data_IF_314782196979
#
_entry.id   IF_314782196979
#
_cell.length_a   1.000
_cell.length_b   1.000
_cell.length_c   1.000
_cell.angle_alpha   90.00
_cell.angle_beta   90.00
_cell.angle_gamma   90.00
#
_symmetry.space_group_name_H-M   'P 1'
#
loop_
_entity.id
_entity.type
_entity.pdbx_description
1 polymer ?
#
# COMPACT_ATOMS: atom_id res chain seq x y z
N UNK A 1 21.67 -25.09 7.69
CA UNK A 1 21.31 -24.49 6.17
C UNK A 1 20.77 -23.13 6.10
N UNK A 2 21.14 -22.43 6.19
CA UNK A 2 20.44 -20.90 5.85
C UNK A 2 19.48 -20.58 5.13
N UNK A 3 18.37 -20.72 5.08
CA UNK A 3 17.66 -20.64 3.84
C UNK A 3 17.99 -18.97 3.06
N UNK A 4 18.95 -18.53 1.93
CA UNK A 4 18.78 -17.13 1.47
C UNK A 4 17.50 -16.80 1.26
N UNK A 5 16.95 -16.07 1.50
CA UNK A 5 15.74 -15.13 1.38
C UNK A 5 15.89 -14.32 0.71
N UNK A 6 15.13 -15.58 -0.90
CA UNK A 6 15.36 -14.64 -1.67
C UNK A 6 14.33 -12.88 -1.78
N UNK A 7 14.95 -12.35 -1.80
CA UNK A 7 14.19 -10.82 -1.90
C UNK A 7 13.69 -11.00 -4.13
N UNK A 8 12.84 -10.32 -3.74
CA UNK A 8 11.93 -9.71 -5.07
C UNK A 8 11.49 -8.90 -5.11
N UNK A 9 11.45 -8.04 -4.34
CA UNK A 9 10.63 -6.80 -4.25
C UNK A 9 11.41 -5.15 -3.69
N UNK A 10 13.03 -5.74 -4.15
CA UNK A 10 13.91 -4.85 -3.73
C UNK A 10 13.59 -3.47 -4.25
N UNK A 11 13.63 -3.52 -5.64
CA UNK A 11 13.38 -2.43 -7.03
C UNK A 11 12.18 -1.64 -6.44
N UNK A 12 10.65 -2.45 -6.22
CA UNK A 12 9.60 -1.30 -5.89
C UNK A 12 9.64 -1.17 -4.31
N UNK A 13 10.22 -1.71 -3.86
CA UNK A 13 10.62 -1.20 -2.21
C UNK A 13 11.46 0.02 -2.13
N UNK A 14 12.37 -0.02 -2.97
CA UNK A 14 13.20 1.56 -3.56
C UNK A 14 12.64 2.32 -3.72
N UNK A 15 11.84 2.27 -5.05
CA UNK A 15 10.84 3.16 -5.69
C UNK A 15 9.87 3.86 -4.74
N UNK A 16 9.03 2.83 -3.63
CA UNK A 16 8.36 3.61 -2.73
C UNK A 16 9.04 4.19 -1.74
N UNK A 17 9.83 3.93 -1.11
CA UNK A 17 11.07 4.60 -0.29
C UNK A 17 11.20 6.15 -0.68
N UNK A 18 11.99 5.93 -1.94
CA UNK A 18 11.86 7.49 -3.13
C UNK A 18 10.97 8.19 -2.70
N UNK A 19 9.92 7.95 -3.25
CA UNK A 19 8.12 8.25 -3.23
C UNK A 19 7.84 8.34 -1.93
N UNK A 20 8.50 8.34 -0.60
CA UNK A 20 7.57 8.32 0.18
C UNK A 20 8.39 9.69 1.25
N UNK A 21 9.93 10.01 0.65
CA UNK A 21 10.70 11.29 0.80
C UNK A 21 12.14 10.49 1.32
N UNK A 22 12.59 9.35 1.28
CA UNK A 22 13.78 8.72 0.95
C UNK A 22 14.46 9.52 0.06
N UNK A 23 15.86 9.14 0.49
CA UNK A 23 16.67 9.87 -0.73
C UNK A 23 16.70 8.98 -2.05
N UNK A 24 16.79 9.97 -3.11
CA UNK A 24 16.89 9.41 -4.74
C UNK A 24 17.25 7.91 -5.39
N UNK A 25 18.06 7.68 -3.90
CA UNK A 25 18.88 5.94 -4.33
C UNK A 25 18.66 5.11 -2.86
N UNK A 26 17.58 5.12 -2.49
CA UNK A 26 17.66 4.41 -0.86
C UNK A 26 18.28 2.83 -1.65
N UNK A 27 19.00 2.82 0.56
CA UNK A 27 19.96 1.58 -0.12
C UNK A 27 19.41 0.26 -0.41
N UNK A 28 19.98 -0.75 -0.69
CA UNK A 28 19.51 -2.08 -0.98
C UNK A 28 19.46 -2.65 0.34
N UNK A 29 20.57 -2.59 1.19
CA UNK A 29 20.33 -3.46 2.34
C UNK A 29 18.82 -3.19 3.53
N UNK A 30 18.24 -1.75 3.03
CA UNK A 30 17.33 -1.21 3.97
C UNK A 30 15.94 -1.86 3.24
N UNK A 31 15.54 -1.75 1.68
CA UNK A 31 14.90 -2.28 0.91
C UNK A 31 14.61 -3.99 1.31
N UNK A 32 15.87 -4.61 0.86
CA UNK A 32 15.84 -6.18 1.49
C UNK A 32 15.41 -5.99 2.95
N UNK A 33 15.79 -5.46 4.14
CA UNK A 33 15.39 -5.86 5.27
C UNK A 33 13.89 -5.31 5.52
N UNK A 34 13.56 -4.34 5.26
CA UNK A 34 11.49 -3.82 4.83
C UNK A 34 11.06 -5.24 4.07
N UNK A 35 11.49 -6.09 2.60
CA UNK A 35 10.67 -6.49 2.59
C UNK A 35 10.90 -7.90 3.15
N UNK A 36 12.06 -8.37 4.06
CA UNK A 36 11.62 -9.34 5.34
C UNK A 36 10.63 -9.10 6.00
N UNK A 37 10.37 -8.06 6.86
CA UNK A 37 9.66 -7.56 7.59
C UNK A 37 8.09 -7.66 7.19
N UNK A 38 7.66 -7.03 6.17
CA UNK A 38 6.43 -6.96 5.24
C UNK A 38 6.35 -8.45 5.12
N UNK A 39 6.60 -9.41 4.77
CA UNK A 39 6.83 -10.84 4.43
C UNK A 39 6.30 -11.37 5.40
N UNK A 40 7.14 -11.00 6.47
CA UNK A 40 6.25 -11.53 7.86
C UNK A 40 4.80 -10.69 8.56
N UNK A 41 4.53 -9.86 8.51
CA UNK A 41 3.88 -8.73 9.03
C UNK A 41 2.64 -9.43 7.41
N UNK A 42 2.50 -9.76 6.32
CA UNK A 42 1.31 -9.50 5.78
C UNK A 42 0.99 -11.21 5.65
N UNK A 43 1.76 -12.17 6.31
CA UNK A 43 1.46 -13.46 6.62
C UNK A 43 0.52 -13.66 8.17
N UNK A 44 1.00 -12.71 8.95
CA UNK A 44 0.32 -12.23 10.37
C UNK A 44 -1.11 -11.82 10.16
N UNK A 45 -1.52 -11.07 8.88
CA UNK A 45 -2.42 -10.35 8.15
C UNK A 45 -3.40 -11.50 8.09
N UNK A 46 -2.94 -12.33 6.99
CA UNK A 46 -3.45 -13.13 6.21
C UNK A 46 -3.86 -14.17 7.59
N UNK A 47 -3.09 -14.49 8.39
CA UNK A 47 -3.64 -15.79 9.66
C UNK A 47 -4.92 -15.22 9.86
N UNK A 48 -4.95 -13.92 10.28
CA UNK A 48 -6.73 -12.78 11.09
C UNK A 48 -7.18 -13.04 10.32
N UNK A 49 -7.29 -12.66 8.59
CA UNK A 49 -8.20 -13.25 8.02
C UNK A 49 -8.86 -14.03 7.85
N UNK A 50 -7.88 -15.54 7.57
CA UNK A 50 -8.22 -16.59 7.73
C UNK A 50 -9.00 -17.04 9.06
N UNK A 51 -8.70 -16.58 10.17
CA UNK A 51 -9.92 -17.11 11.26
C UNK A 51 -11.29 -16.57 11.05
N UNK A 52 -10.88 -15.25 10.66
CA UNK A 52 -11.91 -14.52 10.42
C UNK A 52 -13.33 -15.39 9.30
N UNK A 53 -12.37 -15.96 8.19
CA UNK A 53 -13.05 -16.61 7.27
C UNK A 53 -13.27 -18.34 7.49
N UNK A 54 -13.13 -18.67 8.39
CA UNK A 54 -13.23 -19.68 9.03
C UNK A 54 -14.35 -19.35 10.01
N UNK A 55 -14.92 -18.58 10.76
CA UNK A 55 -15.61 -18.01 11.35
C UNK A 55 -16.78 -17.96 10.71
N UNK A 56 -16.84 -17.42 9.64
CA UNK A 56 -18.05 -16.73 8.84
C UNK A 56 -18.32 -18.44 8.32
N UNK A 57 -17.72 -19.44 7.88
CA UNK A 57 -18.01 -20.98 7.16
C UNK A 57 -17.01 -20.72 5.93
N UNK A 58 -16.90 -19.33 5.40
CA UNK A 58 -15.87 -19.20 4.16
C UNK A 58 -15.18 -20.46 3.97
N UNK A 59 -14.96 -20.88 1.99
CA UNK A 59 -13.77 -21.24 1.20
C UNK A 59 -12.97 -20.58 1.24
N UNK A 60 -12.58 -19.79 0.72
CA UNK A 60 -11.86 -18.58 0.60
C UNK A 60 -11.53 -17.55 1.58
N UNK A 61 -10.73 -16.59 1.44
CA UNK A 61 -10.73 -15.16 1.81
C UNK A 61 -11.23 -14.45 1.13
N UNK A 62 -11.57 -13.39 1.44
CA UNK A 62 -12.42 -12.65 0.42
C UNK A 62 -12.51 -10.85 1.01
N UNK A 63 -12.79 -10.19 0.53
CA UNK A 63 -12.81 -8.76 0.66
C UNK A 63 -13.39 -8.32 2.10
N UNK A 64 -14.27 -9.23 2.27
CA UNK A 64 -14.95 -8.80 3.77
C UNK A 64 -14.33 -9.18 5.07
N UNK A 65 -13.41 -10.20 4.32
CA UNK A 65 -12.79 -10.74 5.70
C UNK A 65 -11.70 -9.73 6.02
N UNK A 66 -10.76 -9.08 4.70
CA UNK A 66 -9.69 -8.35 5.24
C UNK A 66 -10.85 -7.03 5.62
N UNK A 67 -11.62 -6.80 5.59
CA UNK A 67 -12.17 -5.23 5.75
C UNK A 67 -12.20 -5.39 7.10
N UNK A 68 -13.17 -6.51 7.81
CA UNK A 68 -13.22 -7.04 8.94
C UNK A 68 -12.24 -6.79 10.38
N UNK A 69 -10.56 -7.24 9.13
CA UNK A 69 -9.48 -7.12 10.39
C UNK A 69 -9.03 -5.60 10.48
N UNK A 70 -9.65 -4.79 9.23
CA UNK A 70 -9.14 -3.35 9.25
C UNK A 70 -9.97 -2.34 10.31
N UNK A 71 -11.42 -2.99 10.16
CA UNK A 71 -12.76 -2.17 10.58
C UNK A 71 -12.67 -1.56 12.02
N UNK A 72 -11.74 -1.68 13.09
CA UNK A 72 -11.11 -0.65 13.93
C UNK A 72 -11.38 0.65 13.37
N UNK A 73 -10.01 0.90 12.35
CA UNK A 73 -9.48 2.25 11.87
C UNK A 73 -10.63 2.74 10.69
N UNK A 74 -11.59 3.17 10.67
CA UNK A 74 -12.87 3.58 10.01
C UNK A 74 -12.48 4.62 8.46
N UNK A 75 -11.08 5.36 8.68
CA UNK A 75 -10.75 6.06 7.85
C UNK A 75 -10.09 5.11 6.90
N UNK A 76 -8.83 4.23 7.38
CA UNK A 76 -7.97 3.13 6.86
C UNK A 76 -9.05 2.21 5.94
N UNK A 77 -9.73 1.74 6.72
CA UNK A 77 -10.88 0.99 5.70
C UNK A 77 -11.54 1.79 4.76
N UNK A 78 -11.95 2.50 4.19
CA UNK A 78 -12.51 3.48 3.58
C UNK A 78 -11.80 4.10 2.76
N UNK A 79 -10.41 4.04 2.57
CA UNK A 79 -8.74 4.45 2.18
C UNK A 79 -8.73 3.03 0.94
N UNK A 80 -8.75 2.07 1.75
CA UNK A 80 -8.57 0.50 0.80
C UNK A 80 -9.92 0.46 0.15
N UNK A 81 -11.32 0.89 0.24
CA UNK A 81 -12.65 0.58 -0.40
C UNK A 81 -12.74 1.72 -1.62
N UNK A 82 -12.08 2.71 -1.35
CA UNK A 82 -11.87 3.70 -2.70
C UNK A 82 -10.69 3.20 -3.18
N UNK A 83 -9.63 2.90 -2.55
CA UNK A 83 -8.73 2.48 -3.48
C UNK A 83 -8.93 1.47 -4.85
N UNK A 84 -9.97 -0.38 -4.11
CA UNK A 84 -10.56 -1.14 -4.73
C UNK A 84 -11.30 -0.74 -5.94
N UNK A 85 -12.20 0.32 -5.59
CA UNK A 85 -13.31 0.76 -6.45
C UNK A 85 -12.85 1.83 -7.23
N UNK A 86 -11.61 2.72 -7.69
CA UNK A 86 -10.71 3.22 -8.59
C UNK A 86 -10.47 2.37 -9.04
N UNK A 87 -9.32 1.43 -8.85
CA UNK A 87 -8.88 0.46 -9.39
C UNK A 87 -10.01 -0.47 -10.44
N UNK A 88 -10.77 -0.73 -10.16
CA UNK A 88 -12.10 -1.50 -10.78
C UNK A 88 -12.81 -0.16 -12.10
N UNK A 89 -13.06 0.88 -11.38
CA UNK A 89 -13.25 1.86 -12.31
C UNK A 89 -12.02 2.26 -13.42
N UNK A 90 -10.94 2.54 -13.34
CA UNK A 90 -9.87 2.81 -13.92
C UNK A 90 -9.55 1.65 -15.39
N UNK A 91 -9.99 0.33 -14.36
CA UNK A 91 -9.82 -0.80 -15.74
C UNK A 91 -11.20 -1.26 -16.53
N UNK A 92 -12.31 -0.27 -16.41
CA UNK A 92 -13.13 -0.44 -17.25
C UNK A 92 -13.23 1.00 -18.53
N UNK A 93 -12.54 1.82 -17.68
CA UNK A 93 -12.32 2.96 -18.73
C UNK A 93 -11.21 2.42 -19.57
N UNK A 94 -9.90 1.98 -18.74
CA UNK A 94 -9.10 1.42 -20.13
C UNK A 94 -9.40 0.19 -20.96
N UNK A 95 -10.16 -0.38 -20.73
CA UNK A 95 -10.85 -1.14 -21.51
C UNK A 95 -11.90 -0.78 -23.12
N UNK A 96 -12.38 0.16 -22.45
CA UNK A 96 -13.66 1.05 -23.27
C UNK A 96 -12.76 1.74 -23.86
N UNK A 97 -11.02 2.60 -23.81
CA UNK A 97 -10.12 3.37 -24.66
C UNK A 97 -9.75 2.58 -25.53
N UNK A 98 -9.41 1.41 -25.52
CA UNK A 98 -8.63 0.09 -26.12
C UNK A 98 -9.74 -0.19 -27.66
N UNK A 99 -11.27 -0.15 -27.04
CA UNK A 99 -12.33 -0.54 -27.84
C UNK A 99 -12.82 0.84 -28.78
N UNK A 100 -11.98 1.83 -27.83
CA UNK A 100 -12.95 2.96 -29.20
C UNK A 100 -11.89 4.31 -30.20
N UNK A 101 -12.44 4.21 -30.95
CA UNK A 101 -11.22 5.14 -31.88
C UNK A 101 -11.03 6.69 -31.34
N UNK A 102 -9.58 6.94 -31.35
CA UNK A 102 -9.24 7.60 -30.91
C UNK A 102 -10.04 9.01 -31.33
N UNK A 103 -10.77 9.14 -31.94
CA UNK A 103 -11.27 10.70 -32.30
C UNK A 103 -12.87 11.11 -30.67
N UNK A 104 -13.06 9.92 -30.72
CA UNK A 104 -14.59 10.35 -29.88
C UNK A 104 -14.16 10.34 -28.13
N UNK A 105 -12.86 10.91 -27.69
CA UNK A 105 -12.39 10.98 -26.82
C UNK A 105 -12.66 11.81 -25.48
N UNK A 106 -13.94 12.84 -26.09
CA UNK A 106 -13.86 14.61 -25.82
C UNK A 106 -14.61 14.41 -24.02
N UNK A 107 -15.42 13.76 -24.10
CA UNK A 107 -16.64 13.52 -22.82
C UNK A 107 -16.73 12.44 -22.17
N UNK A 108 -15.56 11.78 -21.50
CA UNK A 108 -15.68 11.02 -20.87
C UNK A 108 -15.77 11.70 -18.99
N UNK A 109 -17.08 11.92 -18.80
CA UNK A 109 -17.36 11.77 -17.45
C UNK A 109 -16.94 11.11 -16.46
N UNK A 110 -16.04 11.40 -15.87
CA UNK A 110 -15.99 10.16 -14.78
C UNK A 110 -16.82 10.52 -13.69
N UNK A 111 -17.35 9.02 -13.34
CA UNK A 111 -18.92 9.73 -12.32
C UNK A 111 -18.15 9.72 -11.40
N UNK A 112 -18.56 11.22 -10.53
CA UNK A 112 -18.05 11.53 -9.36
C UNK A 112 -19.03 10.17 -8.35
N UNK A 113 -18.50 9.79 -7.32
CA UNK A 113 -19.14 8.99 -6.46
C UNK A 113 -20.08 9.59 -6.03
N UNK A 114 -21.37 9.61 -6.38
CA UNK A 114 -22.55 9.94 -4.99
C UNK A 114 -22.10 9.49 -3.56
N UNK A 115 -23.07 10.22 -2.54
CA UNK A 115 -23.01 9.40 -1.35
C UNK A 115 -23.62 8.39 -1.16
N UNK A 116 -22.32 7.29 -1.11
CA UNK A 116 -22.78 5.61 -1.42
C UNK A 116 -23.14 5.31 0.34
N UNK A 117 -24.35 4.22 0.10
CA UNK A 117 -24.09 3.26 0.89
C UNK A 117 -23.25 2.67 1.93
N UNK A 118 -23.14 2.61 2.48
CA UNK A 118 -22.19 1.78 3.73
C UNK A 118 -21.85 0.30 2.91
N UNK A 119 -20.75 0.03 2.22
CA UNK A 119 -20.39 -1.03 1.66
C UNK A 119 -20.96 -2.22 2.28
N UNK A 120 -20.43 -2.25 3.79
CA UNK A 120 -20.95 -3.74 4.93
C UNK A 120 -22.00 -2.76 5.75
N UNK A 121 -22.67 -3.51 6.33
CA UNK A 121 -23.53 -3.22 7.30
C UNK A 121 -22.87 -2.73 8.68
N UNK A 122 -22.00 -3.62 8.87
CA UNK A 122 -21.26 -3.38 10.24
C UNK A 122 -20.35 -2.24 10.20
N UNK A 123 -20.03 -1.85 9.08
CA UNK A 123 -18.93 -0.56 8.75
C UNK A 123 -19.70 1.11 9.93
N UNK A 124 -18.98 1.41 10.40
CA UNK A 124 -19.54 2.59 10.61
C UNK A 124 -19.26 4.16 9.69
N UNK A 125 -20.36 4.61 9.22
CA UNK A 125 -20.25 5.87 8.49
C UNK A 125 -18.88 6.70 9.20
N UNK A 126 -17.76 7.30 7.99
CA UNK A 126 -16.09 7.97 8.09
C UNK A 126 -16.72 9.71 8.23
N UNK A 127 -16.98 10.27 9.96
CA UNK A 127 -17.09 11.41 10.11
C UNK A 127 -16.04 12.65 9.74
N UNK A 128 -15.87 13.09 9.48
CA UNK A 128 -14.63 14.15 9.34
C UNK A 128 -13.62 14.27 8.46
N UNK A 129 -12.32 14.69 8.23
CA UNK A 129 -11.47 14.34 7.35
C UNK A 129 -10.60 13.57 7.76
N UNK A 130 -10.02 13.13 6.66
CA UNK A 130 -8.73 12.30 6.91
C UNK A 130 -7.89 12.80 7.04
N UNK A 131 -7.42 13.24 8.02
CA UNK A 131 -6.20 13.77 8.11
C UNK A 131 -4.40 13.20 7.92
N UNK A 132 -5.03 12.16 7.93
CA UNK A 132 -3.76 11.19 7.47
C UNK A 132 -3.26 11.56 6.14
N UNK A 133 -4.52 11.14 5.32
CA UNK A 133 -4.13 11.22 3.48
C UNK A 133 -3.84 13.02 3.32
N UNK A 134 -4.80 13.81 4.07
CA UNK A 134 -4.16 15.16 3.90
C UNK A 134 -3.18 15.21 4.30
N UNK A 135 -2.52 14.79 5.37
CA UNK A 135 -1.18 15.13 5.56
C UNK A 135 0.12 14.36 4.73
N UNK A 136 -0.54 13.26 4.37
CA UNK A 136 0.23 12.51 3.34
C UNK A 136 0.47 13.35 1.57
N UNK A 137 -0.86 14.14 1.12
CA UNK A 137 -1.02 14.83 0.32
C UNK A 137 0.16 15.92 0.47
N UNK A 138 -0.28 16.70 1.82
CA UNK A 138 1.11 17.96 1.74
C UNK A 138 2.24 17.82 1.61
N UNK A 139 2.58 16.88 2.34
CA UNK A 139 4.22 16.19 2.52
C UNK A 139 5.21 16.05 1.13
N UNK A 140 3.57 15.36 -0.37
CA UNK A 140 4.04 15.10 -1.44
C UNK A 140 4.32 16.32 -2.09
N UNK A 141 3.33 17.36 -2.23
CA UNK A 141 3.40 18.34 -2.77
C UNK A 141 4.71 19.08 -2.28
N UNK A 142 5.03 19.56 -1.21
CA UNK A 142 6.29 20.00 -0.61
C UNK A 142 7.56 19.46 -1.38
N UNK A 143 7.46 18.26 -1.40
CA UNK A 143 8.51 17.10 -1.83
C UNK A 143 8.62 17.69 -3.54
N UNK A 144 7.73 17.66 -4.13
CA UNK A 144 7.50 17.97 -5.59
C UNK A 144 7.91 19.29 -6.01
N UNK A 145 7.70 20.12 -5.21
CA UNK A 145 7.41 21.32 -5.45
C UNK A 145 8.57 22.06 -6.31
N UNK A 146 9.78 21.45 -5.95
CA UNK A 146 10.94 21.96 -6.69
C UNK A 146 11.77 21.34 -7.84
N UNK A 147 10.97 20.06 -8.26
CA UNK A 147 11.50 19.23 -9.01
C UNK A 147 11.78 19.94 -10.29
N UNK A 148 12.21 19.34 -11.05
CA UNK A 148 12.66 19.42 -12.80
C UNK A 148 11.21 18.85 -13.36
N UNK A 149 11.26 18.62 -14.76
CA UNK A 149 9.59 17.70 -15.02
C UNK A 149 10.48 16.48 -15.62
N UNK A 150 12.26 16.30 -15.48
CA UNK A 150 12.31 14.94 -15.41
C UNK A 150 12.36 13.86 -14.37
N UNK A 151 12.67 15.36 -13.20
CA UNK A 151 12.79 14.54 -11.22
C UNK A 151 11.19 14.06 -11.40
N UNK A 152 10.00 14.98 -11.64
CA UNK A 152 8.75 14.83 -11.38
C UNK A 152 8.06 13.49 -12.10
N UNK A 153 8.70 13.04 -13.54
CA UNK A 153 8.64 12.41 -13.88
C UNK A 153 8.71 11.22 -13.05
N UNK A 154 9.87 10.89 -12.93
CA UNK A 154 10.76 9.71 -12.41
C UNK A 154 10.22 9.66 -10.96
N UNK A 155 9.93 10.82 -10.00
CA UNK A 155 9.04 10.42 -8.62
C UNK A 155 7.48 9.83 -9.00
N UNK A 156 6.52 10.14 -10.25
CA UNK A 156 5.47 9.65 -10.57
C UNK A 156 5.47 9.06 -10.75
N UNK A 157 6.65 7.78 -11.72
CA UNK A 157 6.84 6.61 -12.07
C UNK A 157 7.16 5.56 -10.34
N UNK A 158 7.85 6.43 -9.93
CA UNK A 158 8.28 5.60 -8.42
C UNK A 158 6.97 5.31 -7.75
N UNK A 159 6.42 6.35 -7.57
CA UNK A 159 4.91 7.02 -6.76
C UNK A 159 4.16 5.75 -7.10
N UNK A 160 4.01 5.34 -8.06
CA UNK A 160 2.97 4.24 -9.26
C UNK A 160 3.23 2.67 -9.01
N UNK A 161 4.43 2.70 -8.01
CA UNK A 161 5.22 1.35 -7.64
C UNK A 161 4.32 0.30 -7.22
N UNK A 162 3.95 -0.96 -7.59
CA UNK A 162 3.12 -2.30 -6.96
C UNK A 162 3.93 -3.39 -6.54
N UNK A 163 3.40 -3.87 -5.43
CA UNK A 163 3.85 -5.30 -5.60
C UNK A 163 2.89 -6.75 -6.31
N UNK A 164 1.82 -6.20 -7.20
CA UNK A 164 0.95 -6.86 -7.84
C UNK A 164 1.40 -6.85 -9.60
N UNK A 165 1.33 -5.34 -10.27
CA UNK A 165 1.82 -5.00 -11.36
C UNK A 165 2.17 -6.10 -11.86
N UNK A 166 1.84 -7.02 -13.45
CA UNK A 166 2.80 -7.56 -13.61
C UNK A 166 3.69 -8.55 -12.92
N UNK A 167 3.38 -9.07 -12.05
CA UNK A 167 4.00 -9.64 -10.94
C UNK A 167 2.58 -10.67 -10.12
N UNK A 168 1.96 -10.95 -10.24
CA UNK A 168 0.73 -11.65 -9.80
C UNK A 168 1.05 -12.69 -9.33
N UNK A 169 1.89 -13.94 -9.91
CA UNK A 169 2.55 -15.26 -9.41
C UNK A 169 3.33 -15.08 -8.41
N UNK A 170 3.69 -13.95 -8.54
CA UNK A 170 5.16 -13.90 -7.52
C UNK A 170 4.98 -13.19 -6.45
N UNK A 171 3.68 -12.56 -6.66
CA UNK A 171 3.24 -11.63 -5.15
C UNK A 171 2.17 -12.97 -4.41
N UNK A 172 1.88 -13.64 -4.93
CA UNK A 172 0.96 -15.16 -4.16
C UNK A 172 2.38 -16.07 -3.76
N UNK A 173 3.25 -16.35 -4.37
CA UNK A 173 4.43 -16.90 -3.32
C UNK A 173 5.20 -16.16 -2.55
N UNK A 174 5.08 -14.57 -2.45
CA UNK A 174 5.47 -13.55 -1.38
C UNK A 174 4.99 -13.63 -0.11
N UNK A 175 3.28 -13.92 -0.72
CA UNK A 175 2.23 -13.99 0.36
C UNK A 175 2.16 -15.53 1.25
N UNK A 176 2.67 -16.49 0.47
CA UNK A 176 2.79 -17.60 1.09
C UNK A 176 1.55 -18.22 1.54
N UNK A 177 0.41 -18.06 1.07
CA UNK A 177 -1.19 -18.36 1.85
C UNK A 177 -1.28 -19.49 0.79
N UNK A 178 -1.87 -20.76 0.72
CA UNK A 178 -2.66 -21.50 -0.32
C UNK A 178 -4.11 -21.00 -0.71
N UNK A 179 -4.22 -21.25 -2.06
CA UNK A 179 -5.46 -20.87 -2.74
C UNK A 179 -6.12 -19.21 -2.11
N UNK A 180 -5.32 -18.26 -2.46
CA UNK A 180 -5.49 -16.81 -2.22
C UNK A 180 -6.15 -16.33 -4.17
N UNK A 181 -7.32 -16.05 -3.42
CA UNK A 181 -8.21 -15.73 -4.75
C UNK A 181 -7.35 -14.37 -5.70
N UNK A 182 -7.89 -14.01 -6.82
CA UNK A 182 -7.44 -13.54 -7.38
C UNK A 182 -7.85 -11.89 -7.39
N UNK A 183 -8.92 -11.74 -6.81
CA UNK A 183 -9.79 -10.53 -6.93
C UNK A 183 -9.09 -10.01 -5.64
N UNK A 184 -8.98 -10.18 -4.73
CA UNK A 184 -7.99 -9.53 -3.15
C UNK A 184 -6.90 -9.36 -3.76
N UNK A 185 -6.03 -9.52 -4.74
CA UNK A 185 -4.55 -9.15 -4.66
C UNK A 185 -4.52 -8.22 -5.05
N UNK A 186 -5.01 -7.16 -5.64
CA UNK A 186 -5.15 -5.97 -5.47
C UNK A 186 -5.25 -4.91 -4.26
N UNK A 187 -6.15 -5.80 -3.06
CA UNK A 187 -6.19 -5.20 -1.71
C UNK A 187 -4.99 -5.15 -1.25
N UNK A 188 -4.32 -7.12 -1.06
CA UNK A 188 -3.46 -7.29 -0.45
C UNK A 188 -1.72 -6.43 -0.74
N UNK A 189 -1.63 -5.83 -2.35
CA UNK A 189 -0.71 -5.27 -2.92
C UNK A 189 -1.29 -3.91 -1.77
N UNK A 190 -2.08 -3.27 -2.09
CA UNK A 190 -2.64 -1.80 -1.29
C UNK A 190 -1.77 -2.09 0.14
N UNK A 191 -2.68 -3.16 0.93
CA UNK A 191 -2.00 -3.28 2.58
C UNK A 191 -0.31 -3.24 2.33
N UNK A 192 0.33 -4.07 1.61
CA UNK A 192 1.86 -3.99 1.39
C UNK A 192 2.23 -2.45 1.75
N UNK A 193 1.89 -2.13 0.39
CA UNK A 193 2.42 -0.56 0.22
C UNK A 193 2.30 0.29 1.30
N UNK A 194 1.14 0.13 2.16
CA UNK A 194 0.81 0.98 3.18
C UNK A 194 1.72 0.76 4.59
N UNK A 195 1.86 -1.03 4.56
CA UNK A 195 3.42 -1.14 5.36
C UNK A 195 4.11 -0.78 5.22
N UNK A 196 4.91 -0.69 3.84
CA UNK A 196 6.19 0.54 3.45
C UNK A 196 6.18 1.73 4.21
N UNK A 197 4.60 2.27 3.95
CA UNK A 197 4.64 4.01 4.28
C UNK A 197 4.66 4.07 5.61
N UNK A 198 3.64 2.88 6.05
CA UNK A 198 4.05 3.49 7.54
C UNK A 198 5.36 3.51 8.80
N UNK A 199 5.82 2.08 7.86
CA UNK A 199 7.27 2.17 8.35
C UNK A 199 8.34 3.26 8.14
N UNK A 200 8.22 3.57 7.23
CA UNK A 200 8.88 5.16 6.55
C UNK A 200 8.71 5.96 7.21
N UNK A 201 7.46 6.79 7.61
CA UNK A 201 6.87 7.72 7.99
C UNK A 201 6.92 7.50 9.44
N UNK A 202 7.13 6.27 10.25
CA UNK A 202 7.26 6.15 11.67
C UNK A 202 8.87 6.53 12.17
N UNK A 203 9.24 6.37 11.18
CA UNK A 203 10.97 6.76 10.77
C UNK A 203 11.33 7.72 11.05
N UNK A 204 10.29 8.59 9.94
CA UNK A 204 10.89 10.08 9.46
C UNK A 204 10.46 10.89 10.64
N UNK A 205 9.00 10.67 11.27
CA UNK A 205 8.45 10.81 12.82
C UNK A 205 9.65 10.69 13.73
N UNK A 206 10.67 9.73 13.75
CA UNK A 206 11.35 9.61 15.15
C UNK A 206 12.71 10.41 14.83
N UNK A 207 13.25 10.79 13.33
CA UNK A 207 14.46 11.14 12.98
C UNK A 207 13.98 13.10 13.64
N UNK A 208 13.36 13.68 13.62
CA UNK A 208 12.55 14.67 13.61
C UNK A 208 12.89 15.72 12.80
N UNK A 209 12.59 17.11 12.87
CA UNK A 209 13.12 17.96 12.14
C UNK A 209 14.58 18.08 11.67
N UNK A 210 15.37 18.04 12.83
CA UNK A 210 16.43 19.00 12.72
C UNK A 210 17.50 17.56 12.08
N UNK A 211 17.51 16.14 11.56
CA UNK A 211 18.43 15.03 11.16
C UNK A 211 18.12 15.25 9.50
N UNK A 212 18.96 15.73 9.01
CA UNK A 212 19.48 16.11 7.83
C UNK A 212 19.31 14.97 6.49
N UNK A 213 18.32 16.01 6.03
CA UNK A 213 17.40 14.97 4.68
C UNK A 213 18.41 14.51 3.61
N UNK A 214 19.66 14.51 4.17
CA UNK A 214 20.47 13.91 3.24
C UNK A 214 21.28 12.32 3.73
N UNK A 215 20.92 11.98 4.52
CA UNK A 215 20.86 10.58 4.92
C UNK A 215 20.03 9.49 4.61
N UNK A 216 20.32 8.36 3.79
CA UNK A 216 19.42 7.30 3.65
C UNK A 216 18.66 6.82 4.52
N UNK A 217 17.67 5.96 4.67
CA UNK A 217 17.16 5.15 5.50
C UNK A 217 18.18 3.84 5.98
N UNK A 218 18.76 3.99 7.41
CA UNK A 218 19.23 2.77 7.74
C UNK A 218 18.60 1.10 7.70
N UNK A 219 19.07 0.29 8.08
CA UNK A 219 18.66 -0.99 8.55
C UNK A 219 18.38 -1.02 9.61
N UNK A 220 19.23 -0.12 10.66
CA UNK A 220 19.01 0.20 12.42
C UNK A 220 17.81 0.75 12.45
N UNK A 221 17.34 1.32 11.52
CA UNK A 221 16.49 2.78 11.96
C UNK A 221 14.96 1.66 11.74
N UNK A 222 15.37 0.44 10.76
CA UNK A 222 14.01 0.04 10.33
C UNK A 222 13.84 -1.17 11.24
N UNK A 223 15.07 -1.19 12.14
CA UNK A 223 14.73 -2.63 13.03
C UNK A 223 14.33 -2.27 14.48
N UNK A 224 15.00 -0.82 14.69
CA UNK A 224 14.24 -0.43 16.46
C UNK A 224 12.87 -0.47 15.72
N UNK A 225 12.31 0.67 14.70
CA UNK A 225 10.85 0.98 14.27
C UNK A 225 10.08 -0.26 14.21
N UNK A 226 10.37 -1.38 13.40
CA UNK A 226 9.89 -2.16 13.12
C UNK A 226 9.60 -3.08 14.77
N UNK A 227 10.77 -2.91 15.56
CA UNK A 227 10.47 -3.40 17.04
C UNK A 227 9.81 -3.00 18.26
N UNK A 228 9.40 -1.55 17.69
CA UNK A 228 8.65 -0.57 19.11
C UNK A 228 7.43 -0.84 17.98
N UNK A 229 7.02 -1.25 17.29
CA UNK A 229 5.14 -1.12 16.44
C UNK A 229 5.25 -2.93 17.25
N UNK A 230 5.68 -3.54 16.99
CA UNK A 230 5.72 -4.77 17.39
C UNK A 230 5.66 -4.94 18.87
N UNK A 231 5.73 -4.19 19.89
CA UNK A 231 5.54 -4.32 21.42
C UNK A 231 3.96 -3.28 21.88
N UNK A 232 3.71 -2.79 20.61
CA UNK A 232 2.34 -1.81 20.58
C UNK A 232 1.29 -2.93 20.47
N UNK A 233 1.65 -3.90 19.44
CA UNK A 233 0.38 -5.34 19.22
C UNK A 233 0.35 -4.26 17.88
N UNK A 234 0.08 -3.67 17.67
CA UNK A 234 -0.50 -2.69 16.18
C UNK A 234 -0.36 -3.42 15.59
N UNK A 235 -1.00 -3.83 13.68
CA UNK A 235 -1.03 -4.10 12.92
C UNK A 235 0.01 -3.67 12.12
N UNK A 236 0.94 -3.43 11.40
CA UNK A 236 1.75 -2.79 10.50
C UNK A 236 1.08 -2.22 9.50
N UNK A 237 -0.04 -1.98 9.97
CA UNK A 237 -1.29 -0.98 8.57
C UNK A 237 -2.18 -0.48 9.85
#
# INVERSE_FOLDING_TARGET
MSYQQSHVYTTEIKAMLYSFGDCKTPSNATAQRIETILKTQIRRFLSTCNDIRIIRGGKNINMEDIAFVIRKDPFKLQRLLDFVEFKNIKGKLESRIESTDSSELKDVEIPFPEKKALKYNWMTEVKGEDVFQLKRLAQIDKLTAEMSKEEYLYFAECRQSSFVYRKGKKFKEFLGFQNINDNIMDSLGYICFEMVYFLTDEIFKKRGVNQSKSNHITVEEVDETAYQISQDNKLFF
#
